data_IF_408191939005
#
_entry.id   IF_408191939005
#
_cell.length_a   1.000
_cell.length_b   1.000
_cell.length_c   1.000
_cell.angle_alpha   90.00
_cell.angle_beta   90.00
_cell.angle_gamma   90.00
#
_symmetry.space_group_name_H-M   'P 1'
#
loop_
_entity.id
_entity.type
_entity.pdbx_description
1 polymer ?
#
# COMPACT_ATOMS: atom_id res chain seq x y z
N UNK A 1 -20.70 -31.81 -25.50
CA UNK A 1 -20.39 -30.57 -25.72
C UNK A 1 -20.84 -30.17 -24.56
N UNK A 2 -19.76 -29.74 -24.12
CA UNK A 2 -19.31 -28.44 -23.32
C UNK A 2 -19.79 -26.92 -23.89
N UNK A 3 -20.54 -26.67 -22.53
CA UNK A 3 -21.45 -25.51 -23.40
C UNK A 3 -20.29 -24.25 -22.45
N UNK A 4 -20.04 -23.23 -23.22
CA UNK A 4 -18.76 -22.15 -22.93
C UNK A 4 -19.56 -21.64 -22.14
N UNK A 5 -19.15 -21.21 -20.59
CA UNK A 5 -19.33 -19.84 -19.64
C UNK A 5 -19.37 -18.59 -20.37
N UNK A 6 -20.42 -17.79 -20.43
CA UNK A 6 -20.84 -16.37 -20.63
C UNK A 6 -20.27 -15.69 -19.97
N UNK A 7 -18.85 -14.74 -20.74
CA UNK A 7 -17.66 -14.05 -19.83
C UNK A 7 -19.20 -12.98 -19.13
N UNK A 8 -19.23 -12.31 -18.16
CA UNK A 8 -20.01 -11.35 -17.58
C UNK A 8 -19.63 -10.04 -18.65
N UNK A 9 -20.38 -9.97 -19.50
CA UNK A 9 -20.10 -8.14 -20.01
C UNK A 9 -19.88 -7.18 -19.30
N UNK A 10 -18.85 -6.64 -19.84
CA UNK A 10 -19.04 -5.27 -19.27
C UNK A 10 -20.03 -4.29 -19.04
N UNK A 11 -20.39 -3.53 -18.89
CA UNK A 11 -21.56 -2.87 -18.29
C UNK A 11 -21.90 -1.63 -19.13
N UNK A 12 -22.86 -1.24 -20.27
CA UNK A 12 -22.86 -0.87 -21.23
C UNK A 12 -22.67 0.90 -21.09
N UNK A 13 -22.07 1.33 -21.76
CA UNK A 13 -21.26 2.80 -21.38
C UNK A 13 -22.37 4.20 -21.28
N UNK A 14 -23.26 3.38 -21.03
CA UNK A 14 -25.24 4.46 -20.38
C UNK A 14 -25.73 4.08 -19.22
N UNK A 15 -25.27 3.30 -18.35
CA UNK A 15 -26.22 3.25 -17.21
C UNK A 15 -25.88 4.80 -16.35
N UNK A 16 -26.90 5.27 -16.38
CA UNK A 16 -27.01 6.18 -15.37
C UNK A 16 -26.57 6.28 -13.79
N UNK A 17 -25.73 7.59 -13.64
CA UNK A 17 -24.40 7.38 -12.49
C UNK A 17 -25.71 7.22 -11.12
N UNK A 18 -25.14 6.28 -10.55
CA UNK A 18 -26.24 5.91 -9.17
C UNK A 18 -26.68 7.37 -8.33
N UNK A 19 -27.35 7.59 -7.74
CA UNK A 19 -27.86 8.32 -7.14
C UNK A 19 -26.68 9.13 -6.32
N UNK A 20 -26.08 10.36 -6.17
CA UNK A 20 -24.98 10.47 -5.31
C UNK A 20 -23.62 10.68 -5.88
N UNK A 21 -23.49 10.05 -7.02
CA UNK A 21 -22.25 10.17 -7.51
C UNK A 21 -22.09 11.31 -8.31
N UNK A 22 -20.71 11.45 -8.78
CA UNK A 22 -19.99 12.54 -9.59
C UNK A 22 -19.35 11.75 -10.77
N UNK A 23 -19.49 12.14 -11.96
CA UNK A 23 -18.65 11.38 -13.53
C UNK A 23 -17.66 12.75 -13.76
N UNK A 24 -16.47 12.06 -13.73
CA UNK A 24 -15.33 13.08 -13.71
C UNK A 24 -14.50 12.41 -15.43
N UNK A 25 -14.05 13.29 -15.80
CA UNK A 25 -13.32 13.22 -17.14
C UNK A 25 -11.97 13.32 -17.34
N UNK A 26 -11.10 11.97 -16.90
CA UNK A 26 -10.08 11.51 -16.59
C UNK A 26 -9.05 11.03 -17.58
N UNK A 27 -8.81 11.74 -18.61
CA UNK A 27 -7.71 11.70 -19.56
C UNK A 27 -8.13 11.14 -20.86
N UNK A 28 -9.36 11.18 -21.13
CA UNK A 28 -10.97 10.91 -21.89
C UNK A 28 -11.33 9.69 -21.83
N UNK A 29 -11.40 9.16 -20.41
CA UNK A 29 -12.25 8.43 -19.84
C UNK A 29 -13.02 8.63 -18.88
N UNK A 30 -14.25 7.50 -18.52
CA UNK A 30 -15.05 8.60 -17.84
C UNK A 30 -15.19 7.72 -15.95
N UNK A 31 -14.96 8.18 -15.42
CA UNK A 31 -14.26 7.89 -14.42
C UNK A 31 -15.82 8.49 -13.30
N UNK A 32 -16.04 7.39 -12.70
CA UNK A 32 -17.51 7.37 -11.53
C UNK A 32 -17.02 7.52 -10.32
N UNK A 33 -17.08 8.51 -9.77
CA UNK A 33 -17.02 8.46 -8.25
C UNK A 33 -18.43 8.87 -7.41
N UNK A 34 -18.37 7.48 -6.42
CA UNK A 34 -19.87 7.46 -5.34
C UNK A 34 -19.13 7.38 -4.06
N UNK A 35 -19.86 8.59 -3.18
CA UNK A 35 -19.27 8.17 -1.43
C UNK A 35 -17.95 8.18 -1.45
N UNK A 36 -17.05 9.02 -2.03
CA UNK A 36 -15.55 9.47 -2.03
C UNK A 36 -14.96 7.59 -2.21
N UNK A 37 -15.48 6.91 -3.77
CA UNK A 37 -14.89 5.76 -3.75
C UNK A 37 -15.07 6.28 -5.19
N UNK A 38 -13.82 6.17 -5.96
CA UNK A 38 -13.29 5.97 -7.70
C UNK A 38 -13.09 4.86 -7.82
N UNK A 39 -13.75 4.31 -9.45
CA UNK A 39 -13.67 3.39 -9.72
C UNK A 39 -12.72 3.88 -11.38
N UNK A 40 -11.91 3.56 -11.70
CA UNK A 40 -11.47 3.59 -12.63
C UNK A 40 -11.41 2.30 -13.57
N UNK A 41 -12.02 3.19 -15.07
CA UNK A 41 -12.39 2.07 -16.00
C UNK A 41 -11.20 0.71 -16.66
N UNK A 42 -11.67 -0.32 -16.61
CA UNK A 42 -11.32 -1.11 -17.19
C UNK A 42 -9.99 -0.96 -18.78
N UNK A 43 -9.02 -1.42 -18.60
CA UNK A 43 -8.21 -0.95 -20.33
C UNK A 43 -7.65 0.24 -19.74
N UNK A 44 -7.34 1.10 -19.01
CA UNK A 44 -7.05 2.56 -18.86
C UNK A 44 -5.63 1.31 -18.36
N UNK A 45 -4.78 2.53 -19.00
CA UNK A 45 -3.14 1.78 -18.56
C UNK A 45 -2.47 2.88 -18.46
N UNK A 46 -2.70 4.13 -18.08
CA UNK A 46 -2.22 5.34 -17.68
C UNK A 46 -3.00 6.20 -16.94
N UNK A 47 -2.90 6.39 -16.04
CA UNK A 47 -3.71 7.27 -14.94
C UNK A 47 -3.13 9.08 -15.10
N UNK A 48 -3.63 9.49 -16.00
CA UNK A 48 -2.82 11.23 -16.45
C UNK A 48 -2.63 12.22 -14.77
N UNK A 49 -1.88 12.93 -15.16
CA UNK A 49 -1.29 13.95 -14.15
C UNK A 49 -2.47 14.54 -13.78
N UNK A 50 -2.38 15.18 -12.34
CA UNK A 50 -3.30 15.71 -11.52
C UNK A 50 -5.28 15.27 -11.89
N UNK A 51 -5.20 13.77 -11.87
CA UNK A 51 -6.69 13.28 -12.12
C UNK A 51 -7.50 13.72 -11.21
N UNK A 52 -7.10 13.17 -9.95
CA UNK A 52 -7.65 13.41 -8.84
C UNK A 52 -7.31 14.53 -7.80
N UNK A 53 -6.37 15.58 -8.25
CA UNK A 53 -5.58 16.42 -7.37
C UNK A 53 -6.75 17.28 -6.69
N UNK A 54 -6.30 17.36 -5.38
CA UNK A 54 -7.30 18.21 -4.37
C UNK A 54 -8.32 17.65 -4.24
N UNK A 55 -9.12 16.44 -4.58
CA UNK A 55 -10.18 15.60 -4.25
C UNK A 55 -10.30 15.08 -2.95
N UNK A 56 -10.48 15.90 -1.86
CA UNK A 56 -10.33 15.66 -0.54
C UNK A 56 -11.54 15.00 0.06
N UNK A 57 -12.50 14.71 -0.43
CA UNK A 57 -13.19 13.63 0.18
C UNK A 57 -13.06 12.26 -0.74
N UNK A 58 -11.80 12.00 -1.24
CA UNK A 58 -11.73 10.61 -1.98
C UNK A 58 -11.22 9.23 -0.89
N UNK A 59 -11.57 8.36 -0.43
CA UNK A 59 -11.86 7.77 0.44
C UNK A 59 -10.84 6.48 0.06
N UNK A 60 -11.64 6.07 -1.22
CA UNK A 60 -10.59 5.02 -2.07
C UNK A 60 -10.69 4.98 -3.29
N UNK A 61 -9.60 4.26 -4.23
CA UNK A 61 -9.48 3.77 -5.71
C UNK A 61 -9.70 2.65 -6.09
N UNK A 62 -10.38 2.00 -6.86
CA UNK A 62 -10.53 1.19 -7.44
C UNK A 62 -9.58 0.78 -8.28
N UNK A 63 -8.59 0.65 -8.68
CA UNK A 63 -7.38 0.47 -9.98
C UNK A 63 -7.88 -0.72 -11.16
N UNK A 64 -7.61 -0.22 -11.85
CA UNK A 64 -7.85 -1.93 -13.01
C UNK A 64 -6.60 -2.60 -13.45
N UNK A 65 -6.63 -3.83 -13.40
CA UNK A 65 -5.61 -5.01 -13.47
C UNK A 65 -4.63 -4.53 -14.96
N UNK A 66 -5.16 -3.41 -15.52
CA UNK A 66 -4.26 -3.35 -16.79
C UNK A 66 -3.36 -1.68 -16.13
N UNK A 67 -3.91 -1.01 -15.30
CA UNK A 67 -2.59 0.16 -15.07
C UNK A 67 -1.33 -0.12 -15.06
N UNK A 68 -0.54 0.76 -15.52
CA UNK A 68 1.13 0.81 -16.03
C UNK A 68 1.82 1.90 -15.28
N UNK A 69 1.02 2.59 -14.92
CA UNK A 69 1.40 4.12 -14.72
C UNK A 69 0.28 5.24 -13.80
N UNK A 70 0.94 6.02 -12.76
CA UNK A 70 0.00 6.76 -12.01
C UNK A 70 1.05 7.96 -12.48
N UNK A 71 0.56 8.93 -12.64
CA UNK A 71 1.08 10.34 -13.34
C UNK A 71 1.22 11.52 -12.32
N UNK A 72 1.82 12.40 -12.60
CA UNK A 72 1.95 13.32 -11.94
C UNK A 72 1.32 13.94 -10.93
N UNK A 73 1.09 14.18 -9.70
CA UNK A 73 0.01 14.42 -8.70
C UNK A 73 -1.13 13.89 -9.13
N UNK A 74 -1.32 12.90 -9.55
CA UNK A 74 -2.73 12.06 -9.43
C UNK A 74 -3.69 12.16 -8.45
N UNK A 75 -3.60 12.30 -7.61
CA UNK A 75 -3.83 12.11 -6.32
C UNK A 75 -3.27 12.95 -5.18
N UNK A 76 -2.39 13.91 -5.64
CA UNK A 76 -2.05 14.74 -5.01
C UNK A 76 -3.26 15.79 -3.62
N UNK A 77 -3.51 16.33 -2.75
CA UNK A 77 -3.80 16.95 -1.25
C UNK A 77 -5.11 15.73 -1.17
N UNK A 78 -5.38 14.56 -1.57
CA UNK A 78 -6.16 13.17 -1.52
C UNK A 78 -6.64 13.53 -0.15
N UNK A 79 -6.46 14.35 0.97
CA UNK A 79 -6.40 14.32 2.41
C UNK A 79 -7.58 12.95 3.33
N UNK A 80 -8.43 12.82 2.12
CA UNK A 80 -9.06 11.39 2.97
C UNK A 80 -9.36 9.71 2.60
N UNK A 81 -7.77 10.40 1.81
CA UNK A 81 -7.39 8.60 1.13
C UNK A 81 -6.73 7.76 1.94
N UNK A 82 -7.48 6.76 2.58
CA UNK A 82 -6.98 5.76 3.48
C UNK A 82 -6.03 4.77 3.32
N UNK A 83 -6.37 4.72 1.89
CA UNK A 83 -5.41 3.11 1.89
C UNK A 83 -5.73 2.96 -0.29
N UNK A 84 -4.82 2.13 0.14
CA UNK A 84 -4.53 2.29 -1.75
C UNK A 84 -3.77 0.57 -1.75
N UNK A 85 -4.79 0.37 -2.95
CA UNK A 85 -4.33 -1.24 -3.38
C UNK A 85 -3.71 -0.70 -5.11
N UNK A 86 -2.66 -1.08 -5.35
CA UNK A 86 -2.10 -1.01 -6.32
C UNK A 86 -1.71 -2.05 -7.19
N UNK A 87 -2.26 -2.01 -8.49
CA UNK A 87 -2.58 -3.05 -9.15
C UNK A 87 -1.11 -3.47 -9.78
N UNK A 88 -1.61 -5.27 -9.55
CA UNK A 88 -0.10 -5.88 -9.78
C UNK A 88 0.82 -5.27 -11.06
N UNK A 89 0.16 -4.71 -12.45
CA UNK A 89 1.11 -4.51 -13.36
C UNK A 89 2.00 -2.63 -12.97
N UNK A 90 1.43 -2.40 -12.03
CA UNK A 90 1.73 -1.67 -12.28
C UNK A 90 3.76 -1.24 -12.09
N UNK A 91 3.84 -0.24 -12.86
CA UNK A 91 5.62 0.03 -12.72
C UNK A 91 5.86 1.31 -12.39
N UNK A 92 5.53 2.46 -12.46
CA UNK A 92 5.95 3.53 -11.78
C UNK A 92 5.07 4.03 -11.23
N UNK A 93 5.61 5.39 -10.30
CA UNK A 93 4.97 6.36 -9.45
C UNK A 93 5.11 7.35 -9.55
N UNK A 94 4.64 8.27 -10.56
CA UNK A 94 5.22 9.81 -10.73
C UNK A 94 4.97 11.04 -9.69
N UNK A 95 5.95 11.44 -10.17
CA UNK A 95 5.82 13.00 -8.98
C UNK A 95 4.92 13.45 -8.33
N UNK A 96 4.99 13.65 -6.75
CA UNK A 96 3.65 13.79 -6.29
C UNK A 96 2.72 12.89 -6.00
N UNK A 97 2.81 11.91 -6.64
CA UNK A 97 1.23 11.41 -6.86
C UNK A 97 0.42 11.28 -5.91
N UNK A 98 0.99 11.26 -4.69
CA UNK A 98 0.20 11.03 -3.27
C UNK A 98 -0.02 11.61 -2.76
N UNK A 99 0.91 13.18 -2.78
CA UNK A 99 1.88 14.02 -2.00
C UNK A 99 0.42 14.65 -1.02
N UNK A 100 0.90 14.75 0.10
CA UNK A 100 -0.48 15.21 1.19
C UNK A 100 -1.64 14.26 1.25
N UNK A 101 -1.79 12.99 0.80
CA UNK A 101 -2.46 12.49 1.48
C UNK A 101 -2.34 11.44 2.76
N UNK A 102 -2.59 12.86 3.75
CA UNK A 102 -2.47 12.43 5.41
C UNK A 102 -3.08 11.78 5.79
N UNK A 103 -4.14 11.25 5.31
CA UNK A 103 -4.92 10.18 6.16
C UNK A 103 -4.86 8.56 5.75
N UNK A 104 -3.74 8.75 4.63
CA UNK A 104 -3.44 7.49 3.89
C UNK A 104 -2.13 6.82 5.21
N UNK A 105 -2.64 5.56 5.68
CA UNK A 105 -2.28 4.50 6.63
C UNK A 105 -1.54 3.72 6.20
N UNK A 106 -2.05 2.59 5.12
CA UNK A 106 -1.43 1.81 4.33
C UNK A 106 -0.87 1.71 2.61
N UNK A 107 -0.15 1.61 2.19
CA UNK A 107 -0.04 1.18 0.54
C UNK A 107 0.94 -0.17 0.65
N UNK A 108 0.31 -0.45 -0.26
CA UNK A 108 0.73 -2.38 -1.09
C UNK A 108 1.46 -1.75 -2.43
N UNK A 109 2.59 -1.98 -2.26
CA UNK A 109 3.69 -1.67 -3.56
C UNK A 109 3.02 -2.76 -4.62
N UNK A 110 3.25 -2.92 -5.47
CA UNK A 110 3.17 -4.65 -6.35
C UNK A 110 4.57 -4.62 -6.95
N UNK A 111 4.49 -6.02 -6.64
CA UNK A 111 5.56 -6.90 -7.23
C UNK A 111 7.02 -6.40 -8.52
N UNK A 112 6.44 -5.55 -9.38
CA UNK A 112 6.41 -5.09 -10.39
C UNK A 112 7.00 -3.13 -10.23
N UNK A 113 6.80 -3.09 -9.36
CA UNK A 113 7.20 -1.33 -9.07
C UNK A 113 8.47 -1.11 -9.16
N UNK A 114 9.30 -0.36 -9.92
CA UNK A 114 10.58 0.36 -10.08
C UNK A 114 11.22 1.02 -9.40
N UNK A 115 10.16 1.94 -9.86
CA UNK A 115 10.60 3.74 -9.15
C UNK A 115 9.42 4.19 -8.51
N UNK A 116 9.59 4.81 -7.58
CA UNK A 116 8.85 6.46 -7.10
C UNK A 116 9.62 7.50 -7.23
N UNK A 117 8.46 8.35 -7.60
CA UNK A 117 8.85 9.75 -7.77
C UNK A 117 9.06 10.67 -7.05
N UNK A 118 9.83 11.26 -7.13
CA UNK A 118 9.97 12.66 -6.24
C UNK A 118 8.97 13.37 -5.79
N UNK A 119 8.90 13.33 -4.16
CA UNK A 119 7.94 13.63 -3.39
C UNK A 119 6.56 12.98 -3.23
N UNK A 120 6.53 11.67 -3.74
CA UNK A 120 5.70 11.35 -4.04
C UNK A 120 4.57 10.58 -2.78
N UNK A 121 4.88 10.48 -1.67
CA UNK A 121 4.25 10.31 -0.54
C UNK A 121 4.91 11.57 0.41
N UNK A 122 4.88 12.20 -0.22
CA UNK A 122 5.41 13.46 0.96
C UNK A 122 4.28 13.70 1.74
N UNK A 123 4.07 13.82 2.82
CA UNK A 123 3.17 14.53 3.52
C UNK A 123 2.40 13.43 3.77
N UNK A 124 2.92 12.07 3.88
CA UNK A 124 1.90 11.16 4.24
C UNK A 124 1.58 10.80 5.85
N UNK A 125 1.15 11.88 6.85
CA UNK A 125 1.33 11.53 8.15
C UNK A 125 1.20 10.54 8.77
N UNK A 126 -0.47 9.99 8.58
CA UNK A 126 -0.31 8.28 9.03
C UNK A 126 0.19 7.42 8.54
N UNK A 127 1.07 7.60 7.81
CA UNK A 127 1.32 6.14 6.89
C UNK A 127 2.65 5.12 8.11
N UNK A 128 2.45 4.08 8.48
CA UNK A 128 2.65 3.90 9.54
C UNK A 128 3.73 2.92 9.14
N UNK A 129 3.68 2.14 7.91
CA UNK A 129 4.80 0.99 7.64
C UNK A 129 4.99 1.00 5.97
N UNK A 130 5.71 0.60 5.34
CA UNK A 130 5.78 0.13 3.55
C UNK A 130 6.75 -0.90 3.46
N UNK A 131 6.21 -1.51 2.90
CA UNK A 131 6.76 -3.03 2.35
C UNK A 131 7.61 -2.62 0.95
N UNK A 132 8.54 -1.83 0.55
CA UNK A 132 9.09 -1.95 -0.64
C UNK A 132 9.34 -3.93 -1.75
N UNK A 133 8.94 -3.29 -3.20
CA UNK A 133 9.00 -4.58 -3.39
C UNK A 133 10.41 -4.86 -4.58
N UNK A 134 10.88 -6.07 -4.19
CA UNK A 134 12.07 -6.73 -4.69
C UNK A 134 12.70 -6.08 -6.19
N UNK A 135 11.74 -5.64 -6.80
CA UNK A 135 12.34 -4.76 -8.11
C UNK A 135 12.35 -3.80 -7.73
N UNK A 136 12.07 -2.48 -7.03
CA UNK A 136 12.44 -1.44 -6.49
C UNK A 136 13.90 -1.22 -6.76
N UNK A 137 14.31 -0.16 -7.77
CA UNK A 137 15.69 0.04 -8.16
C UNK A 137 16.06 1.46 -6.68
N UNK A 138 14.84 2.54 -7.37
CA UNK A 138 15.51 4.24 -6.83
C UNK A 138 14.27 4.61 -6.03
N UNK A 139 14.29 5.25 -5.08
CA UNK A 139 13.61 6.29 -4.29
C UNK A 139 13.98 7.83 -4.05
N UNK A 140 13.34 8.37 -5.37
CA UNK A 140 13.03 9.73 -5.25
C UNK A 140 13.13 10.74 -4.08
N UNK A 141 14.08 12.03 -4.25
CA UNK A 141 14.42 13.21 -3.81
C UNK A 141 12.69 13.36 -3.19
N UNK A 142 12.90 13.30 -1.56
CA UNK A 142 11.83 13.70 -0.93
C UNK A 142 10.37 12.66 -0.85
N UNK A 143 10.83 11.63 -1.54
CA UNK A 143 9.61 10.62 -1.85
C UNK A 143 8.77 10.17 -0.37
N UNK A 144 9.34 10.08 0.59
CA UNK A 144 8.14 10.17 1.94
C UNK A 144 8.88 11.26 3.44
N UNK A 145 8.92 12.22 2.16
CA UNK A 145 9.29 13.59 3.50
C UNK A 145 8.07 13.86 4.05
N UNK A 146 8.07 14.02 5.58
CA UNK A 146 7.28 14.39 6.52
C UNK A 146 6.41 13.08 6.70
N UNK A 147 6.65 11.56 6.35
CA UNK A 147 5.82 10.83 6.78
C UNK A 147 5.49 10.04 8.56
N UNK A 148 5.25 11.19 9.25
CA UNK A 148 5.46 11.51 10.74
C UNK A 148 5.42 9.83 11.26
N UNK A 149 4.12 8.84 11.31
CA UNK A 149 3.86 8.24 11.56
C UNK A 149 5.08 6.55 11.06
N UNK A 150 5.86 7.23 9.92
CA UNK A 150 6.39 5.98 9.10
C UNK A 150 7.59 5.48 10.30
N UNK A 151 7.59 4.63 11.14
CA UNK A 151 7.88 3.75 12.19
C UNK A 151 8.75 2.25 11.21
N UNK A 152 8.21 1.88 10.57
CA UNK A 152 8.87 0.53 9.33
C UNK A 152 9.13 0.76 8.30
N UNK A 153 9.80 0.10 7.84
CA UNK A 153 10.33 0.39 6.22
C UNK A 153 11.37 -1.11 6.47
N UNK A 154 10.90 -1.62 5.21
CA UNK A 154 11.19 -2.78 4.62
C UNK A 154 12.26 -2.28 3.07
N UNK A 155 13.14 -1.92 3.20
CA UNK A 155 14.30 -1.79 1.78
C UNK A 155 14.19 -3.12 1.40
N UNK A 156 14.43 -3.28 -0.30
CA UNK A 156 14.53 -4.53 -0.88
C UNK A 156 15.90 -4.79 -1.35
N UNK A 157 16.57 -5.74 -1.30
CA UNK A 157 17.86 -6.20 -1.42
C UNK A 157 18.62 -5.44 -2.83
N UNK A 158 17.83 -5.27 -3.79
CA UNK A 158 18.42 -5.02 -5.34
C UNK A 158 18.38 -3.42 -5.13
N UNK A 159 17.58 -2.80 -4.11
CA UNK A 159 17.95 -1.03 -3.69
C UNK A 159 19.05 -0.35 -4.16
N UNK A 160 19.33 0.39 -5.57
CA UNK A 160 20.61 1.38 -6.10
C UNK A 160 20.25 2.46 -5.36
N UNK A 161 19.67 3.44 -5.25
CA UNK A 161 19.79 4.73 -4.60
C UNK A 161 18.26 5.11 -3.90
N UNK A 162 18.61 5.79 -2.59
CA UNK A 162 17.50 6.56 -1.79
C UNK A 162 18.42 8.36 -2.31
N UNK A 163 17.46 8.66 -3.03
CA UNK A 163 18.06 10.24 -3.16
C UNK A 163 17.83 11.04 -1.44
N UNK A 164 18.09 12.23 -1.90
CA UNK A 164 18.61 13.15 -0.89
C UNK A 164 16.95 13.64 -0.45
N UNK A 165 17.08 13.77 1.09
CA UNK A 165 15.68 13.76 2.13
C UNK A 165 14.81 13.22 1.42
N UNK A 166 14.56 11.71 0.98
CA UNK A 166 13.79 11.18 0.78
C UNK A 166 12.98 10.28 2.06
N UNK A 167 13.26 10.24 3.19
CA UNK A 167 12.51 10.06 4.62
C UNK A 167 12.83 11.18 5.51
N UNK A 168 13.49 12.26 5.45
CA UNK A 168 13.47 13.43 6.28
C UNK A 168 12.12 13.81 6.66
N UNK A 169 12.27 14.35 8.17
CA UNK A 169 11.17 14.21 8.72
C UNK A 169 10.23 13.04 9.37
N UNK A 170 11.37 12.22 9.46
CA UNK A 170 10.22 10.79 9.82
C UNK A 170 10.51 10.64 11.53
N UNK A 171 10.41 11.10 12.02
CA UNK A 171 11.17 10.84 13.65
C UNK A 171 10.20 9.39 14.20
N UNK A 172 9.37 8.72 13.48
CA UNK A 172 9.10 7.38 14.17
C UNK A 172 9.96 6.62 13.31
N UNK A 173 10.76 6.70 12.72
CA UNK A 173 11.72 5.94 11.87
C UNK A 173 13.38 5.97 12.62
N UNK A 174 12.90 4.92 13.41
CA UNK A 174 14.27 5.17 14.89
C UNK A 174 15.45 3.57 13.77
N UNK A 175 15.49 2.86 13.01
CA UNK A 175 15.77 1.89 13.00
C UNK A 175 15.49 1.19 11.21
N UNK A 176 16.47 1.48 10.01
CA UNK A 176 16.90 1.05 8.75
C UNK A 176 17.92 0.29 8.40
N UNK A 177 17.75 -1.22 7.95
CA UNK A 177 18.62 -1.57 6.79
C UNK A 177 18.38 -1.48 5.36
N UNK A 178 19.62 -1.39 4.67
CA UNK A 178 19.64 -0.76 3.94
C UNK A 178 20.78 -1.41 2.94
N UNK A 179 21.28 -1.94 1.54
CA UNK A 179 21.94 -2.52 1.18
C UNK A 179 22.73 -1.74 1.11
N UNK A 180 24.32 -2.57 1.41
CA UNK A 180 25.79 -2.21 1.05
C UNK A 180 25.54 -1.31 -0.44
N UNK A 181 25.21 -1.69 -1.52
CA UNK A 181 25.01 -1.43 -2.71
C UNK A 181 24.49 0.03 -2.91
N UNK A 182 23.47 0.05 -1.88
CA UNK A 182 22.65 1.95 -2.38
C UNK A 182 23.45 2.67 -1.83
N UNK A 183 23.60 4.19 -2.86
CA UNK A 183 23.70 5.22 -2.65
C UNK A 183 23.16 5.60 -1.76
N UNK A 184 22.91 6.84 -0.85
CA UNK A 184 22.13 7.42 0.26
C UNK A 184 22.85 8.72 0.29
N UNK A 185 21.48 9.25 0.25
CA UNK A 185 21.71 10.93 -0.64
C UNK A 185 21.52 11.80 0.62
N UNK A 186 22.12 13.12 0.77
CA UNK A 186 21.90 13.93 1.79
C UNK A 186 21.15 14.10 2.46
N UNK A 187 20.56 14.15 3.69
CA UNK A 187 19.89 14.15 4.77
C UNK A 187 18.53 12.88 4.42
N UNK A 188 18.80 12.07 3.43
CA UNK A 188 17.97 11.05 3.06
C UNK A 188 17.31 10.39 4.39
N UNK A 189 18.02 10.55 5.70
CA UNK A 189 17.20 10.05 6.83
C UNK A 189 17.06 11.16 7.98
N UNK A 190 16.25 10.94 8.45
CA UNK A 190 16.82 12.03 9.84
C UNK A 190 17.69 11.54 10.84
N UNK A 191 18.58 12.40 11.76
CA UNK A 191 19.61 12.25 12.41
C UNK A 191 19.48 11.45 13.41
N UNK A 192 18.52 11.12 13.99
CA UNK A 192 17.98 9.69 14.92
C UNK A 192 18.29 8.53 14.50
N UNK A 193 18.34 8.44 13.15
CA UNK A 193 17.88 7.05 12.80
C UNK A 193 19.08 6.26 12.32
N UNK A 194 19.34 4.95 12.73
CA UNK A 194 20.23 4.20 12.84
C UNK A 194 20.21 3.26 11.56
N UNK A 195 21.19 3.85 10.73
CA UNK A 195 21.29 3.29 9.36
C UNK A 195 22.45 1.88 9.57
N UNK A 196 21.48 0.45 9.29
CA UNK A 196 21.91 -0.66 8.98
C UNK A 196 22.70 -0.70 7.68
N UNK A 197 24.14 -0.74 7.64
CA UNK A 197 23.96 -1.15 5.69
C UNK A 197 24.37 -2.77 6.04
N UNK A 198 24.08 -3.72 5.11
CA UNK A 198 23.75 -5.31 4.86
C UNK A 198 24.20 -5.52 3.50
N UNK A 199 25.00 -6.55 3.08
CA UNK A 199 25.41 -7.18 1.64
C UNK A 199 23.66 -7.51 1.46
N UNK A 200 23.53 -7.62 0.14
CA UNK A 200 22.50 -7.82 -0.12
C UNK A 200 21.86 -9.26 -0.27
N UNK A 201 22.80 -10.47 -0.30
CA UNK A 201 22.55 -11.57 0.14
C UNK A 201 21.86 -11.69 1.65
N UNK A 202 22.80 -11.37 2.89
CA UNK A 202 22.00 -11.12 4.20
C UNK A 202 21.04 -10.29 4.22
N UNK A 203 20.28 -9.52 3.50
CA UNK A 203 18.85 -8.57 4.17
C UNK A 203 18.03 -10.14 3.60
N UNK A 204 17.85 -10.79 2.74
CA UNK A 204 17.07 -12.24 3.49
C UNK A 204 17.07 -12.86 3.99
N UNK A 205 17.82 -12.79 4.81
CA UNK A 205 18.14 -13.87 5.96
C UNK A 205 17.66 -12.67 6.85
N UNK A 206 17.81 -11.65 7.00
CA UNK A 206 17.64 -10.64 8.46
C UNK A 206 15.99 -10.63 7.93
N UNK A 207 15.19 -10.29 6.66
CA UNK A 207 14.07 -10.83 6.67
C UNK A 207 12.97 -11.83 6.91
N UNK A 208 13.97 -12.93 6.64
CA UNK A 208 13.41 -14.69 7.17
C UNK A 208 13.48 -14.59 8.54
N UNK A 209 14.58 -14.18 9.27
CA UNK A 209 14.64 -13.83 10.75
C UNK A 209 13.45 -13.40 11.13
N UNK A 210 13.53 -11.86 11.19
CA UNK A 210 12.20 -10.93 11.75
C UNK A 210 10.92 -11.60 11.30
N UNK A 211 10.66 -12.47 10.33
CA UNK A 211 9.40 -13.24 10.01
C UNK A 211 9.44 -14.39 11.00
N UNK A 212 10.46 -14.95 11.53
CA UNK A 212 10.30 -16.15 12.33
C UNK A 212 9.90 -15.35 13.50
N UNK A 213 10.79 -14.55 13.78
CA UNK A 213 10.76 -13.96 15.01
C UNK A 213 8.49 -13.19 15.41
N UNK A 214 8.65 -12.73 14.67
CA UNK A 214 7.58 -12.20 14.46
C UNK A 214 6.35 -13.40 14.65
N UNK A 215 6.67 -14.13 13.87
CA UNK A 215 5.67 -15.53 14.09
C UNK A 215 5.89 -16.10 15.63
N UNK A 216 7.19 -16.19 16.09
CA UNK A 216 7.15 -16.38 17.56
C UNK A 216 6.84 -15.77 18.36
N UNK A 217 6.35 -14.42 18.11
CA UNK A 217 5.83 -13.14 19.51
C UNK A 217 4.43 -13.86 18.89
N UNK A 218 3.78 -13.96 17.81
CA UNK A 218 2.49 -14.41 17.88
C UNK A 218 2.24 -15.95 18.00
N UNK A 219 3.27 -16.94 18.46
CA UNK A 219 2.79 -18.50 18.56
C UNK A 219 2.05 -18.25 19.74
N UNK A 220 2.32 -18.12 21.05
CA UNK A 220 1.34 -17.89 21.90
C UNK A 220 -0.18 -16.98 21.56
N UNK A 221 -0.04 -16.31 21.08
CA UNK A 221 -1.26 -15.81 21.03
C UNK A 221 -2.33 -16.69 19.51
N UNK A 222 -1.35 -17.28 19.14
CA UNK A 222 -1.86 -18.07 17.58
C UNK A 222 -2.82 -19.88 18.76
N UNK A 223 -1.38 -20.26 19.77
CA UNK A 223 -2.35 -21.05 20.51
C UNK A 223 -3.17 -20.74 21.45
N UNK A 224 -3.18 -19.67 22.25
CA UNK A 224 -4.80 -19.40 23.02
C UNK A 224 -6.01 -19.36 22.05
N UNK A 225 -5.98 -18.38 21.10
CA UNK A 225 -6.65 -18.71 19.84
C UNK A 225 -6.92 -19.70 19.64
N UNK A 226 -6.26 -20.51 19.08
CA UNK A 226 -6.35 -22.09 19.06
C UNK A 226 -7.40 -22.93 19.75
N UNK A 227 -7.04 -22.66 20.98
CA UNK A 227 -7.40 -23.62 22.59
C UNK A 227 -8.81 -22.66 22.29
N UNK A 228 -9.07 -21.59 22.34
CA UNK A 228 -10.88 -20.90 22.14
C UNK A 228 -11.60 -21.30 21.58
N UNK A 229 -10.97 -21.66 20.18
CA UNK A 229 -12.25 -21.86 18.76
C UNK A 229 -11.86 -23.54 19.27
N UNK A 230 -10.91 -24.34 19.27
CA UNK A 230 -11.34 -25.59 19.94
C UNK A 230 -12.48 -26.24 21.16
N UNK A 231 -12.43 -24.90 21.82
CA UNK A 231 -13.32 -24.74 22.89
C UNK A 231 -15.31 -24.81 22.69
N UNK A 232 -14.74 -24.22 21.08
CA UNK A 232 -15.96 -23.48 20.27
C UNK A 232 -16.79 -24.18 19.45
N UNK A 233 -15.74 -25.13 19.19
CA UNK A 233 -15.85 -26.34 18.23
C UNK A 233 -17.34 -27.17 18.43
N UNK A 234 -17.94 -27.40 19.77
CA UNK A 234 -19.08 -28.06 20.22
C UNK A 234 -20.69 -27.02 20.34
N UNK A 235 -20.05 -25.47 19.33
CA UNK A 235 -21.23 -24.78 19.53
C UNK A 235 -21.59 -23.69 18.09
N UNK A 236 -20.98 -24.45 16.96
CA UNK A 236 -21.10 -23.76 15.67
C UNK A 236 -22.66 -24.37 15.17
N UNK A 237 -23.82 -23.72 15.89
CA UNK A 237 -25.22 -24.19 14.43
C UNK A 237 -24.86 -23.51 13.50
N UNK A 238 -25.75 -23.81 12.60
CA UNK A 238 -26.12 -24.08 11.37
C UNK A 238 -25.64 -22.87 10.81
N UNK A 239 -25.87 -21.50 11.44
CA UNK A 239 -25.84 -20.09 10.92
C UNK A 239 -25.02 -19.45 10.57
N UNK A 240 -23.70 -19.85 11.02
CA UNK A 240 -22.24 -19.24 11.18
C UNK A 240 -22.13 -18.33 11.81
N UNK A 241 -23.12 -17.58 12.37
CA UNK A 241 -22.93 -16.81 13.46
C UNK A 241 -21.05 -17.10 14.19
N UNK A 242 -20.93 -17.74 14.97
CA UNK A 242 -19.94 -18.80 15.72
C UNK A 242 -18.75 -18.33 14.75
N UNK A 243 -18.69 -18.77 13.30
CA UNK A 243 -17.38 -18.55 12.56
C UNK A 243 -17.60 -16.97 11.89
N UNK A 244 -18.29 -15.82 12.06
CA UNK A 244 -18.07 -14.97 11.33
C UNK A 244 -17.65 -14.14 13.22
N UNK A 245 -18.05 -14.64 13.95
CA UNK A 245 -17.30 -14.57 15.43
C UNK A 245 -15.80 -14.30 15.82
N UNK A 246 -15.22 -15.79 15.74
CA UNK A 246 -14.33 -16.16 15.75
C UNK A 246 -13.30 -15.58 14.26
N UNK A 247 -13.54 -14.76 13.46
CA UNK A 247 -13.28 -13.97 12.36
C UNK A 247 -12.91 -13.06 12.61
N UNK A 248 -13.54 -12.50 13.13
CA UNK A 248 -13.63 -11.27 13.67
C UNK A 248 -12.72 -11.13 15.09
N UNK A 249 -12.68 -11.72 15.98
CA UNK A 249 -11.45 -11.74 16.87
C UNK A 249 -10.50 -12.51 16.16
N UNK A 250 -10.26 -13.00 15.79
CA UNK A 250 -8.55 -13.25 14.58
C UNK A 250 -8.25 -12.13 14.45
N UNK A 251 -8.87 -11.23 13.57
CA UNK A 251 -8.63 -10.42 12.73
C UNK A 251 -8.23 -9.33 14.02
N UNK A 252 -9.17 -9.28 15.01
CA UNK A 252 -9.01 -8.57 16.16
C UNK A 252 -7.37 -8.77 16.36
N UNK A 253 -7.29 -9.75 17.17
CA UNK A 253 -6.61 -10.23 18.23
C UNK A 253 -4.65 -10.07 17.45
N UNK A 254 -4.80 -10.39 16.06
CA UNK A 254 -3.66 -10.49 15.13
C UNK A 254 -3.75 -8.83 13.85
N UNK A 255 -4.68 -7.86 14.32
CA UNK A 255 -4.81 -6.73 13.64
C UNK A 255 -3.43 -6.21 13.60
N UNK A 256 -2.82 -5.70 14.87
CA UNK A 256 -1.28 -4.87 14.75
C UNK A 256 0.03 -5.77 14.26
N UNK A 257 -0.33 -7.25 13.48
CA UNK A 257 0.77 -8.31 13.22
C UNK A 257 0.47 -8.46 11.89
N UNK A 258 -1.07 -8.03 10.97
CA UNK A 258 -0.51 -7.91 9.81
C UNK A 258 -0.06 -6.87 9.15
N UNK A 259 0.59 -6.11 9.51
CA UNK A 259 1.85 -5.32 9.09
C UNK A 259 3.08 -5.70 8.85
N UNK A 260 3.11 -7.37 8.88
CA UNK A 260 4.15 -7.70 8.52
C UNK A 260 4.12 -9.12 7.63
N UNK A 261 3.53 -9.94 7.54
CA UNK A 261 3.13 -10.55 6.41
C UNK A 261 1.99 -10.40 5.52
N UNK A 262 2.99 -9.95 4.33
CA UNK A 262 3.15 -10.23 2.65
C UNK A 262 4.07 -9.48 2.24
#
# INVERSE_FOLDING_TARGET
MVVPASTPSAPPSNAAPPPGSETLEVGGWQVVVADGHAVLPEGMTHLPDRAFQHRASLVSVAFPRSLASIGERAFAFCSSLVSIDLPASLTSIGEQAFRDCSALTTAAFPAGLTSIGICAFSGCSSLVSITLPASLTSIGTCAFYCCEALANVTFPAGLTSIDSHAFESCPSLIRVTVPTTATIGFGAFPLATIVRRLPPAKMRWYEAVDGALAYKRCRPLLYGWLERAQTRLGSYGPDGAARQRDREEFEGDFAHLALHAD
#
